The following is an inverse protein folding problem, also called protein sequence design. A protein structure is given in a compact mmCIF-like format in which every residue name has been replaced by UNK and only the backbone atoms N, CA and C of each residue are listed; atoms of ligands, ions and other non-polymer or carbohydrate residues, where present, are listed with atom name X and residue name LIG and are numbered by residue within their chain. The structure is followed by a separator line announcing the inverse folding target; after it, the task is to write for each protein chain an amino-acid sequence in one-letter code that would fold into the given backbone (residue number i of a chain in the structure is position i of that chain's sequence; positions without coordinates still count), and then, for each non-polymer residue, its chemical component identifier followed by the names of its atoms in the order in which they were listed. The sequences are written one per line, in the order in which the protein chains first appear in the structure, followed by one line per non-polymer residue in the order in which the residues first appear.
data_IF_783191640688
#
_entry.id   IF_783191640688
#
_cell.length_a   1.000
_cell.length_b   1.000
_cell.length_c   1.000
_cell.angle_alpha   90.00
_cell.angle_beta   90.00
_cell.angle_gamma   90.00
#
_symmetry.space_group_name_H-M   'P 1'
#
loop_
_entity.id
_entity.type
_entity.pdbx_description
1 polymer ?
#
# COMPACT_ATOMS: atom_id res chain seq x y z
N UNK A 1 -26.87 -2.71 25.18
CA UNK A 1 -26.35 -1.43 25.39
C UNK A 1 -24.75 -1.51 24.71
N UNK A 2 -24.39 -2.63 24.44
CA UNK A 2 -22.60 -3.00 24.09
C UNK A 2 -22.41 -2.52 22.88
N UNK A 3 -23.42 -2.78 21.79
CA UNK A 3 -23.12 -2.79 20.56
C UNK A 3 -22.85 -1.25 19.69
N UNK A 4 -23.22 -0.64 20.55
CA UNK A 4 -23.03 1.41 20.23
C UNK A 4 -21.52 1.80 20.65
N UNK A 5 -20.76 0.68 21.66
CA UNK A 5 -19.78 0.95 21.38
C UNK A 5 -18.43 0.98 20.31
N UNK A 6 -18.98 -0.13 19.52
CA UNK A 6 -18.47 -0.76 18.65
C UNK A 6 -18.67 0.21 17.41
N UNK A 7 -18.86 1.28 17.51
CA UNK A 7 -19.12 2.29 16.60
C UNK A 7 -18.51 3.38 17.25
N UNK A 8 -18.38 4.26 18.08
CA UNK A 8 -17.29 5.40 18.40
C UNK A 8 -16.17 5.00 18.84
N UNK A 9 -16.06 4.15 19.32
CA UNK A 9 -14.77 3.97 19.60
C UNK A 9 -13.99 2.74 19.75
N UNK A 10 -13.29 3.07 18.65
CA UNK A 10 -12.18 1.88 18.10
C UNK A 10 -11.50 1.86 18.61
N UNK A 11 -11.26 1.30 20.08
CA UNK A 11 -10.07 0.98 21.01
C UNK A 11 -9.21 -0.01 20.40
N UNK A 12 -8.19 -0.20 20.91
CA UNK A 12 -7.01 -1.37 20.74
C UNK A 12 -7.64 -2.75 20.59
N UNK A 13 -8.71 -2.72 21.45
CA UNK A 13 -8.87 -4.57 21.55
C UNK A 13 -9.90 -4.80 20.48
N UNK A 14 -10.54 -3.92 19.75
CA UNK A 14 -11.26 -3.96 18.95
C UNK A 14 -10.48 -4.40 17.27
N UNK A 15 -9.98 -3.33 16.91
CA UNK A 15 -8.47 -3.49 16.02
C UNK A 15 -8.18 -4.87 16.43
N UNK A 16 -7.40 -5.66 17.42
CA UNK A 16 -7.05 -6.50 17.38
C UNK A 16 -8.16 -7.63 17.08
N UNK A 17 -9.69 -7.54 17.66
CA UNK A 17 -10.51 -8.53 17.10
C UNK A 17 -10.93 -8.75 15.61
N UNK A 18 -10.25 -7.87 15.24
CA UNK A 18 -10.60 -7.31 13.29
C UNK A 18 -9.47 -8.55 12.93
N UNK A 19 -8.48 -7.86 13.43
CA UNK A 19 -7.07 -8.18 12.56
C UNK A 19 -6.86 -9.67 12.81
N UNK A 20 -7.33 -10.51 13.91
CA UNK A 20 -7.84 -11.73 13.82
C UNK A 20 -8.52 -12.48 13.32
N UNK A 21 -9.74 -12.02 13.21
CA UNK A 21 -10.52 -12.57 11.95
C UNK A 21 -10.33 -12.40 10.47
N UNK A 22 -9.59 -11.33 10.28
CA UNK A 22 -8.65 -10.90 8.53
C UNK A 22 -7.51 -12.22 8.51
N UNK A 23 -6.66 -12.48 9.89
CA UNK A 23 -6.04 -13.30 9.94
C UNK A 23 -6.84 -14.82 9.49
N UNK A 24 -7.37 -14.62 9.89
CA UNK A 24 -8.25 -15.97 9.98
C UNK A 24 -8.61 -16.64 8.86
N UNK A 25 -9.20 -15.47 7.88
CA UNK A 25 -9.80 -15.72 6.23
C UNK A 25 -8.82 -15.35 5.30
N UNK A 26 -7.73 -14.42 5.71
CA UNK A 26 -6.42 -14.50 4.43
C UNK A 26 -5.72 -15.39 4.79
N UNK A 27 -4.86 -15.61 5.83
CA UNK A 27 -4.03 -16.83 6.68
C UNK A 27 -3.05 -15.69 7.08
N UNK A 28 -1.95 -16.02 8.13
CA UNK A 28 -0.97 -14.99 7.98
C UNK A 28 0.23 -14.83 6.95
N UNK A 29 -0.05 -15.52 6.11
CA UNK A 29 1.36 -15.47 5.12
C UNK A 29 0.49 -14.46 3.82
N UNK A 30 -0.80 -15.29 3.74
CA UNK A 30 -1.40 -13.98 2.35
C UNK A 30 -0.73 -12.27 2.40
N UNK A 31 -1.34 -11.96 3.78
CA UNK A 31 -1.00 -10.60 3.67
C UNK A 31 0.31 -9.88 3.34
N UNK A 32 1.08 -10.66 4.12
CA UNK A 32 2.77 -10.13 3.85
C UNK A 32 2.98 -10.71 2.37
N UNK A 33 2.43 -11.52 1.89
CA UNK A 33 2.88 -11.48 -0.09
C UNK A 33 2.08 -10.59 -0.76
N UNK A 34 0.88 -10.55 -0.28
CA UNK A 34 0.10 -9.36 -1.24
C UNK A 34 1.14 -7.68 -1.05
N UNK A 35 1.55 -7.74 0.12
CA UNK A 35 1.92 -6.55 0.17
C UNK A 35 3.50 -6.35 -0.37
N UNK A 36 4.45 -7.32 -0.05
CA UNK A 36 5.85 -7.29 -0.69
C UNK A 36 5.06 -7.53 -2.33
N UNK A 37 3.90 -8.01 -3.11
CA UNK A 37 3.64 -7.88 -4.32
C UNK A 37 3.12 -6.14 -4.52
N UNK A 38 2.54 -6.03 -4.13
CA UNK A 38 2.16 -4.37 -4.26
C UNK A 38 3.04 -3.51 -4.11
N UNK A 39 4.36 -3.71 -2.98
CA UNK A 39 5.19 -2.88 -3.02
C UNK A 39 6.28 -2.73 -3.58
N UNK A 40 6.57 -3.74 -4.64
CA UNK A 40 7.40 -4.21 -5.55
C UNK A 40 6.59 -3.27 -6.83
N UNK A 41 5.46 -3.50 -7.55
CA UNK A 41 4.30 -3.21 -8.46
C UNK A 41 4.80 -1.44 -7.99
N UNK A 42 4.24 -0.74 -6.77
CA UNK A 42 4.50 0.54 -6.50
C UNK A 42 6.10 0.83 -6.80
N UNK A 43 6.94 0.23 -6.48
CA UNK A 43 8.21 0.13 -7.31
C UNK A 43 8.52 0.49 -8.46
N UNK A 44 8.37 -0.43 -9.26
CA UNK A 44 8.46 -0.56 -10.80
C UNK A 44 7.63 0.42 -11.23
N UNK A 45 6.21 0.94 -10.86
CA UNK A 45 5.55 1.96 -11.35
C UNK A 45 6.22 3.85 -11.35
N UNK A 46 6.94 3.44 -9.88
CA UNK A 46 7.64 5.17 -9.36
C UNK A 46 9.06 5.02 -10.35
N UNK A 47 9.58 4.24 -10.24
CA UNK A 47 10.84 3.75 -11.08
C UNK A 47 10.58 3.89 -12.72
N UNK A 48 9.59 3.43 -13.30
CA UNK A 48 8.86 3.79 -14.58
C UNK A 48 9.04 5.37 -15.09
N UNK A 49 7.86 5.99 -13.84
CA UNK A 49 7.53 7.53 -14.16
C UNK A 49 9.08 8.08 -13.93
N UNK A 50 9.75 7.87 -12.99
CA UNK A 50 11.11 8.42 -13.10
C UNK A 50 11.80 8.29 -14.27
N UNK A 51 12.41 7.43 -14.75
CA UNK A 51 12.63 6.98 -16.21
C UNK A 51 11.96 8.05 -16.94
N UNK A 52 11.05 8.31 -17.32
CA UNK A 52 10.57 8.99 -18.40
C UNK A 52 10.77 10.46 -18.35
N UNK A 53 10.44 10.91 -17.23
CA UNK A 53 10.71 11.92 -16.49
C UNK A 53 12.30 12.79 -16.76
N UNK A 54 13.04 11.80 -16.45
CA UNK A 54 14.52 12.10 -16.71
C UNK A 54 15.07 12.32 -18.21
N UNK A 55 14.61 10.93 -19.21
CA UNK A 55 14.42 11.36 -20.49
C UNK A 55 14.02 12.28 -21.68
N UNK A 56 12.49 13.10 -20.59
CA UNK A 56 12.04 14.02 -21.70
C UNK A 56 12.56 15.39 -20.97
N UNK A 57 13.23 15.33 -19.68
CA UNK A 57 14.14 16.65 -19.81
C UNK A 57 15.53 16.11 -20.61
N UNK A 58 16.53 15.45 -20.56
CA UNK A 58 17.51 15.15 -21.29
C UNK A 58 17.04 15.60 -22.62
N UNK A 59 16.05 15.08 -23.62
CA UNK A 59 15.45 15.65 -25.00
C UNK A 59 15.27 16.83 -24.44
N UNK A 60 14.83 17.92 -24.11
CA UNK A 60 14.74 19.34 -23.97
C UNK A 60 16.08 19.74 -23.82
N UNK A 61 16.86 19.57 -23.15
CA UNK A 61 17.92 19.77 -23.09
C UNK A 61 19.53 20.03 -24.29
N UNK A 62 18.98 18.23 -25.19
CA UNK A 62 20.07 18.25 -26.53
C UNK A 62 19.71 19.41 -27.22
N UNK A 63 17.97 19.49 -27.16
CA UNK A 63 17.52 20.76 -28.44
C UNK A 63 17.57 22.08 -27.88
N UNK A 64 18.29 22.11 -27.07
CA UNK A 64 18.84 24.20 -26.67
C UNK A 64 20.44 24.43 -26.45
N UNK A 65 21.08 22.97 -27.60
CA UNK A 65 22.26 23.16 -27.45
C UNK A 65 22.73 23.48 -29.07
#
# INVERSE_FOLDING_TARGET
MSTLLFLGNLGTGEIIIIAIVVLLLFGGKKIPELMKGLGKGIKQFKDGVSGIEDDIKGSIEEERK
#
